data_IF_308740953385
#
_entry.id   IF_308740953385
#
_cell.length_a   1.000
_cell.length_b   1.000
_cell.length_c   1.000
_cell.angle_alpha   90.00
_cell.angle_beta   90.00
_cell.angle_gamma   90.00
#
_symmetry.space_group_name_H-M   'P 1'
#
loop_
_entity.id
_entity.type
_entity.pdbx_description
1 polymer ?
#
# COMPACT_ATOMS: atom_id res chain seq x y z
N UNK A 1 -6.33 7.65 11.17
CA UNK A 1 -7.50 8.54 11.57
C UNK A 1 -7.11 10.01 12.15
N UNK A 2 -5.70 10.06 12.80
CA UNK A 2 -5.07 10.99 13.41
C UNK A 2 -5.11 12.46 12.01
N UNK A 3 -4.10 12.02 11.22
CA UNK A 3 -4.43 13.24 9.77
C UNK A 3 -5.43 13.13 8.96
N UNK A 4 -6.60 12.29 9.12
CA UNK A 4 -8.56 12.86 8.53
C UNK A 4 -8.53 14.33 9.93
N UNK A 5 -8.72 13.61 10.82
CA UNK A 5 -9.00 14.58 12.20
C UNK A 5 -8.39 16.14 11.96
N UNK A 6 -6.82 16.05 11.68
CA UNK A 6 -6.03 16.92 11.91
C UNK A 6 -6.03 17.92 10.70
N UNK A 7 -5.48 17.29 9.56
CA UNK A 7 -5.19 18.00 7.92
C UNK A 7 -6.53 18.21 7.46
N UNK A 8 -7.65 16.91 7.36
CA UNK A 8 -8.73 16.77 6.30
C UNK A 8 -9.87 17.31 7.33
N UNK A 9 -9.56 17.63 8.28
CA UNK A 9 -11.19 18.23 9.39
C UNK A 9 -11.98 17.39 9.57
N UNK A 10 -11.87 15.71 8.73
CA UNK A 10 -12.72 14.60 9.16
C UNK A 10 -12.77 13.70 10.15
N UNK A 11 -13.74 13.79 10.72
CA UNK A 11 -13.94 12.93 12.00
C UNK A 11 -13.32 11.18 11.55
N UNK A 12 -12.85 10.25 11.76
CA UNK A 12 -12.96 9.06 10.93
C UNK A 12 -12.17 8.33 11.51
N UNK A 13 -12.43 6.48 11.68
CA UNK A 13 -12.00 5.58 12.06
C UNK A 13 -11.61 4.63 11.08
N UNK A 14 -10.39 4.27 11.26
CA UNK A 14 -9.78 3.44 10.27
C UNK A 14 -8.75 2.36 11.25
N UNK A 15 -9.34 0.76 10.51
CA UNK A 15 -8.69 -0.43 10.83
C UNK A 15 -7.97 -1.12 10.14
N UNK A 16 -6.64 -1.30 9.65
CA UNK A 16 -6.22 -2.11 9.09
C UNK A 16 -5.61 -3.11 9.92
N UNK A 17 -5.28 -4.70 9.14
CA UNK A 17 -4.75 -5.76 9.41
C UNK A 17 -4.09 -6.23 8.23
N UNK A 18 -3.45 -7.48 8.75
CA UNK A 18 -2.75 -8.32 8.18
C UNK A 18 -2.17 -9.44 8.83
N UNK A 19 -3.02 -10.51 8.64
CA UNK A 19 -2.75 -12.03 9.44
C UNK A 19 -1.40 -12.32 8.63
N UNK A 20 -0.71 -13.16 9.29
CA UNK A 20 0.58 -13.74 8.52
C UNK A 20 0.29 -15.38 8.77
N UNK A 21 0.75 -15.92 8.07
CA UNK A 21 1.10 -17.27 8.26
C UNK A 21 2.58 -17.81 9.06
N UNK A 22 2.96 -18.98 9.71
CA UNK A 22 3.60 -19.21 9.93
C UNK A 22 5.09 -19.22 9.37
N UNK A 23 4.86 -19.30 7.84
CA UNK A 23 6.08 -19.10 7.48
C UNK A 23 6.25 -17.58 6.85
N UNK A 24 5.49 -17.10 7.46
CA UNK A 24 5.38 -15.19 7.24
C UNK A 24 5.63 -14.67 5.71
N UNK A 25 4.55 -15.77 5.23
CA UNK A 25 3.67 -15.25 4.24
C UNK A 25 2.22 -14.49 4.16
N UNK A 26 1.93 -13.55 3.63
CA UNK A 26 0.51 -13.12 3.73
C UNK A 26 -0.83 -13.85 3.99
N UNK A 27 -1.36 -14.10 4.95
CA UNK A 27 -2.96 -14.94 4.55
C UNK A 27 -3.75 -14.25 4.26
N UNK A 28 -3.90 -13.28 4.53
CA UNK A 28 -4.88 -12.71 4.15
C UNK A 28 -4.36 -10.52 4.58
N UNK A 29 -5.18 -10.00 3.72
CA UNK A 29 -5.19 -8.02 3.89
C UNK A 29 -6.14 -7.90 3.93
N UNK A 30 -6.86 -6.60 4.68
CA UNK A 30 -7.52 -5.40 4.77
C UNK A 30 -8.08 -4.45 5.71
N UNK A 31 -8.82 -3.87 5.53
CA UNK A 31 -9.17 -2.66 6.80
C UNK A 31 -10.84 -2.32 6.21
N UNK A 32 -11.13 -1.11 6.80
CA UNK A 32 -11.58 0.07 6.61
C UNK A 32 -11.19 1.24 6.92
N UNK A 33 -12.00 2.17 6.09
CA UNK A 33 -11.66 3.82 6.48
C UNK A 33 -13.32 4.13 6.45
N UNK A 34 -13.86 4.82 7.46
CA UNK A 34 -14.82 5.06 8.14
C UNK A 34 -15.04 6.66 8.36
N UNK A 35 -15.51 7.59 7.54
CA UNK A 35 -15.72 8.89 7.32
C UNK A 35 -17.24 9.60 8.04
N UNK A 36 -16.84 10.20 9.03
CA UNK A 36 -18.62 10.87 9.30
C UNK A 36 -18.89 12.21 8.27
N UNK A 37 -19.87 12.31 7.48
CA UNK A 37 -19.94 13.29 6.90
C UNK A 37 -20.52 14.41 7.46
N UNK A 38 -20.34 16.04 7.08
CA UNK A 38 -21.27 17.09 8.10
C UNK A 38 -22.52 16.67 7.86
N UNK A 39 -22.81 17.14 9.04
CA UNK A 39 -24.29 17.15 9.83
C UNK A 39 -24.77 15.76 10.34
N UNK A 40 -23.87 14.61 9.96
CA UNK A 40 -24.27 13.15 10.73
C UNK A 40 -24.90 13.62 11.94
N UNK A 41 -26.08 13.19 12.52
CA UNK A 41 -26.49 12.77 13.36
C UNK A 41 -26.09 12.82 15.03
N UNK A 42 -25.74 12.84 15.73
CA UNK A 42 -25.48 12.24 17.31
C UNK A 42 -26.08 11.07 17.65
N UNK A 43 -27.29 10.58 17.31
CA UNK A 43 -27.66 9.06 17.51
C UNK A 43 -27.20 8.21 16.47
N UNK A 44 -26.39 8.32 15.30
CA UNK A 44 -25.99 7.79 14.42
C UNK A 44 -24.27 7.55 14.39
N UNK A 45 -24.00 8.99 15.04
CA UNK A 45 -22.44 9.03 15.95
C UNK A 45 -22.50 7.84 16.87
N UNK A 46 -23.22 8.04 17.64
CA UNK A 46 -23.27 7.27 18.93
C UNK A 46 -23.28 5.70 18.29
N UNK A 47 -24.42 5.06 17.59
CA UNK A 47 -24.40 4.21 17.47
C UNK A 47 -23.16 3.26 16.45
N UNK A 48 -22.57 4.49 15.49
CA UNK A 48 -21.19 3.71 14.79
C UNK A 48 -20.32 3.81 15.95
N UNK A 49 -19.94 4.53 16.90
CA UNK A 49 -19.01 4.25 17.95
C UNK A 49 -19.02 3.29 18.90
N UNK A 50 -20.45 2.93 18.83
CA UNK A 50 -20.51 1.28 19.56
C UNK A 50 -20.09 0.02 18.85
N UNK A 51 -20.50 0.08 18.02
CA UNK A 51 -20.42 -1.21 16.39
C UNK A 51 -18.50 -0.76 16.39
N UNK A 52 -18.10 0.37 16.74
CA UNK A 52 -16.64 0.39 15.93
C UNK A 52 -15.78 -0.24 17.10
N UNK A 53 -15.93 -0.32 18.67
CA UNK A 53 -15.88 0.01 20.04
C UNK A 53 -16.22 -2.05 19.90
N UNK A 54 -17.11 -2.16 19.43
CA UNK A 54 -17.30 -4.09 19.00
C UNK A 54 -16.20 -4.80 18.38
N UNK A 55 -15.51 -4.54 17.72
CA UNK A 55 -14.56 -4.61 16.54
C UNK A 55 -13.09 -4.73 17.32
N UNK A 56 -12.45 -5.43 18.07
CA UNK A 56 -11.42 -6.09 18.72
C UNK A 56 -10.27 -5.94 18.30
N UNK A 57 -10.74 -6.38 16.60
CA UNK A 57 -9.79 -7.02 16.02
C UNK A 57 -9.70 -6.73 14.61
N UNK A 58 -9.66 -6.05 13.50
CA UNK A 58 -9.91 -6.66 11.57
C UNK A 58 -9.19 -7.71 11.59
N UNK A 59 -8.09 -8.09 12.40
CA UNK A 59 -7.39 -9.53 11.61
C UNK A 59 -8.28 -10.45 12.03
N UNK A 60 -9.08 -10.75 13.30
CA UNK A 60 -9.73 -11.56 13.52
C UNK A 60 -11.28 -11.84 12.52
N UNK A 61 -11.55 -10.53 12.34
CA UNK A 61 -12.87 -10.29 10.69
C UNK A 61 -12.20 -10.87 9.83
N UNK A 62 -11.30 -10.58 8.88
CA UNK A 62 -10.56 -11.32 8.01
C UNK A 62 -10.18 -12.71 8.79
N UNK A 63 -9.72 -12.97 9.23
CA UNK A 63 -9.56 -14.63 9.44
C UNK A 63 -10.74 -15.54 9.36
N UNK A 64 -11.84 -15.35 9.67
CA UNK A 64 -12.70 -16.18 10.01
C UNK A 64 -13.42 -15.93 8.50
N UNK A 65 -13.08 -15.55 7.53
CA UNK A 65 -13.24 -15.57 5.87
C UNK A 65 -14.40 -14.50 5.61
N UNK A 66 -14.52 -12.95 6.16
CA UNK A 66 -15.24 -12.41 6.05
C UNK A 66 -14.61 -11.50 5.01
N UNK A 67 -15.58 -11.22 3.92
CA UNK A 67 -15.40 -10.27 2.88
C UNK A 67 -15.53 -8.70 2.61
N UNK A 68 -15.27 -7.76 2.23
CA UNK A 68 -15.32 -6.30 2.33
C UNK A 68 -17.08 -6.07 2.79
N UNK A 69 -17.65 -6.55 2.05
CA UNK A 69 -19.01 -6.51 2.34
C UNK A 69 -19.90 -6.92 3.45
N UNK A 70 -19.49 -8.18 4.01
CA UNK A 70 -20.20 -8.60 5.39
C UNK A 70 -19.12 -7.87 6.38
N UNK A 71 -18.16 -7.26 6.33
CA UNK A 71 -17.37 -6.69 7.02
C UNK A 71 -18.28 -5.18 7.41
N UNK A 72 -18.62 -4.52 5.87
CA UNK A 72 -19.48 -3.29 6.07
C UNK A 72 -21.30 -3.27 6.56
N UNK A 73 -21.74 -4.91 6.42
CA UNK A 73 -22.76 -4.87 7.02
C UNK A 73 -22.54 -5.26 8.28
N UNK A 74 -21.40 -5.65 8.88
CA UNK A 74 -21.65 -5.70 10.30
C UNK A 74 -21.77 -4.26 10.72
N UNK A 75 -21.19 -3.55 10.39
CA UNK A 75 -20.40 -2.15 10.88
C UNK A 75 -21.68 -1.18 10.75
N UNK A 76 -21.98 -1.02 9.71
CA UNK A 76 -23.12 -0.51 9.04
C UNK A 76 -24.70 -0.86 9.06
N UNK A 77 -24.63 -1.74 8.37
CA UNK A 77 -26.18 -2.69 8.45
C UNK A 77 -27.25 -1.68 9.29
N UNK A 78 -27.57 -1.73 10.16
CA UNK A 78 -28.42 -1.14 10.72
C UNK A 78 -28.57 0.28 10.53
N UNK A 79 -27.67 1.16 9.95
CA UNK A 79 -27.71 2.76 10.14
C UNK A 79 -28.00 2.55 8.15
N UNK A 80 -29.02 1.48 7.78
CA UNK A 80 -28.83 1.74 6.20
C UNK A 80 -27.81 1.98 5.30
N UNK A 81 -26.68 0.89 5.27
CA UNK A 81 -25.80 0.66 3.98
C UNK A 81 -26.11 0.72 2.91
N UNK A 82 -25.65 1.73 2.00
CA UNK A 82 -25.74 1.14 0.69
C UNK A 82 -24.11 0.92 -0.04
N UNK A 83 -24.08 -0.36 -1.05
CA UNK A 83 -22.95 -0.23 -1.66
C UNK A 83 -22.87 0.38 -2.71
N UNK A 84 -21.78 1.62 -2.98
CA UNK A 84 -22.11 2.33 -4.31
C UNK A 84 -21.31 1.63 -5.68
N UNK A 85 -20.36 1.32 -5.20
CA UNK A 85 -18.76 0.96 -5.92
C UNK A 85 -18.41 -0.62 -5.33
N UNK A 86 -18.25 -1.63 -6.55
CA UNK A 86 -17.04 -1.87 -5.99
C UNK A 86 -16.10 -2.49 -7.12
N UNK A 87 -14.61 -2.06 -6.90
CA UNK A 87 -13.25 -2.07 -7.40
C UNK A 87 -12.68 -3.59 -7.36
N UNK A 88 -11.83 -4.00 -8.21
CA UNK A 88 -10.60 -5.31 -7.96
C UNK A 88 -9.92 -4.15 -7.31
N UNK A 89 -9.29 -4.59 -6.53
CA UNK A 89 -7.61 -4.63 -5.76
C UNK A 89 -6.46 -5.43 -5.78
N UNK A 90 -5.64 -4.48 -6.60
CA UNK A 90 -4.56 -5.71 -6.37
C UNK A 90 -2.78 -5.04 -6.31
N UNK A 91 -2.53 -6.00 -5.38
CA UNK A 91 -0.82 -5.51 -5.25
C UNK A 91 0.04 -4.94 -6.79
N UNK A 92 0.15 -4.01 -7.16
CA UNK A 92 0.96 -3.57 -8.83
C UNK A 92 2.20 -2.70 -8.25
N UNK A 93 3.06 -2.84 -8.70
CA UNK A 93 4.34 -2.24 -9.11
C UNK A 93 4.70 -2.05 -10.03
N UNK A 94 4.83 -0.95 -10.70
CA UNK A 94 5.15 -0.52 -11.94
C UNK A 94 6.49 -0.16 -12.20
N UNK A 95 7.12 -0.74 -11.01
CA UNK A 95 8.38 -0.92 -11.35
C UNK A 95 9.16 -1.97 -12.88
N UNK A 96 10.49 -1.24 -13.59
CA UNK A 96 10.48 -2.51 -14.85
C UNK A 96 12.09 -1.72 -14.85
N UNK A 97 12.93 -2.80 -15.93
CA UNK A 97 14.26 -2.63 -16.23
C UNK A 97 15.09 -0.79 -16.49
N UNK A 98 13.85 -0.21 -17.39
CA UNK A 98 14.08 1.18 -17.83
C UNK A 98 13.47 2.42 -16.86
N UNK A 99 13.10 2.15 -15.71
CA UNK A 99 12.89 2.52 -14.73
C UNK A 99 14.06 2.86 -14.06
N UNK A 100 14.47 1.74 -13.53
CA UNK A 100 15.71 1.71 -12.96
C UNK A 100 17.24 2.57 -13.31
N UNK A 101 16.85 2.02 -14.73
CA UNK A 101 18.11 2.70 -15.83
C UNK A 101 17.65 3.94 -15.28
N UNK A 102 17.27 5.03 -15.56
CA UNK A 102 16.76 6.39 -15.60
C UNK A 102 17.28 6.58 -13.82
N UNK A 103 16.71 5.92 -12.95
CA UNK A 103 17.20 6.21 -11.62
C UNK A 103 18.65 5.78 -11.43
N UNK A 104 19.29 5.17 -11.85
CA UNK A 104 21.32 5.23 -11.81
C UNK A 104 21.56 6.00 -13.01
N UNK A 105 20.92 6.54 -14.12
CA UNK A 105 21.21 8.04 -14.87
C UNK A 105 21.26 9.11 -13.41
N UNK A 106 20.54 9.44 -12.56
CA UNK A 106 20.53 10.64 -11.72
C UNK A 106 21.56 10.41 -10.56
N UNK A 107 22.10 9.35 -10.63
CA UNK A 107 22.86 8.70 -9.38
C UNK A 107 24.14 9.92 -9.88
N UNK A 108 24.51 9.30 -11.16
CA UNK A 108 25.59 10.81 -11.50
C UNK A 108 26.42 9.48 -12.35
N UNK A 109 27.46 10.43 -13.24
CA UNK A 109 28.60 10.17 -13.59
C UNK A 109 29.70 9.40 -13.39
N UNK A 110 30.21 9.33 -11.81
CA UNK A 110 31.04 9.46 -11.76
C UNK A 110 31.01 7.83 -11.16
N UNK A 111 29.79 7.97 -10.37
CA UNK A 111 29.51 6.60 -9.69
C UNK A 111 28.80 5.90 -10.57
N UNK A 112 27.97 5.80 -11.40
CA UNK A 112 28.02 4.74 -12.89
C UNK A 112 29.56 4.51 -13.37
N UNK A 113 30.62 4.97 -13.62
CA UNK A 113 32.22 4.43 -14.36
C UNK A 113 32.67 3.76 -12.60
N UNK A 114 32.69 4.38 -11.51
CA UNK A 114 33.04 3.47 -10.55
C UNK A 114 32.88 1.91 -10.64
N UNK A 115 31.33 2.01 -10.85
CA UNK A 115 30.39 0.51 -10.81
C UNK A 115 30.98 -0.20 -12.51
N UNK A 116 31.48 0.29 -13.45
CA UNK A 116 32.00 -0.24 -14.57
C UNK A 116 33.52 -0.98 -14.31
N UNK A 117 34.46 0.23 -13.58
CA UNK A 117 35.91 0.16 -13.41
C UNK A 117 35.85 -1.32 -12.39
N UNK A 118 34.65 -0.98 -11.45
CA UNK A 118 34.70 -2.50 -10.40
C UNK A 118 34.43 -3.91 -11.61
N UNK A 119 34.10 -3.88 -12.93
CA UNK A 119 34.07 -5.40 -13.50
C UNK A 119 32.92 -6.06 -13.40
N UNK A 120 32.79 -5.86 -12.44
CA UNK A 120 31.28 -6.78 -12.06
C UNK A 120 29.49 -6.38 -12.01
N UNK A 121 28.61 -7.16 -12.61
CA UNK A 121 27.53 -6.81 -12.05
C UNK A 121 27.30 -6.21 -11.09
N UNK A 122 25.88 -5.40 -10.99
CA UNK A 122 25.36 -4.43 -10.04
C UNK A 122 23.87 -5.09 -9.77
N UNK A 123 23.37 -5.10 -8.87
CA UNK A 123 22.10 -5.58 -8.53
C UNK A 123 21.31 -4.44 -8.05
N UNK A 124 19.98 -4.29 -8.02
CA UNK A 124 19.20 -2.81 -8.04
C UNK A 124 18.12 -3.87 -7.39
N UNK A 125 17.55 -3.67 -6.67
CA UNK A 125 15.85 -4.31 -5.79
C UNK A 125 15.43 -3.08 -5.90
N UNK A 126 13.95 -3.59 -5.83
CA UNK A 126 13.54 -2.35 -6.05
C UNK A 126 12.29 -2.90 -4.34
N UNK A 127 12.51 -1.46 -3.66
CA UNK A 127 11.95 -1.44 -2.25
C UNK A 127 10.61 -1.82 -2.09
N UNK A 128 9.72 -1.63 -2.69
CA UNK A 128 8.54 -1.83 -3.11
C UNK A 128 7.77 -3.18 -3.38
N UNK A 129 8.43 -4.45 -4.19
CA UNK A 129 8.21 -4.75 -4.66
C UNK A 129 9.07 -6.16 -4.46
N UNK A 130 10.30 -5.93 -3.50
CA UNK A 130 11.28 -6.67 -4.37
C UNK A 130 11.88 -7.34 -5.15
N UNK A 131 11.95 -7.12 -6.18
CA UNK A 131 11.91 -7.62 -8.05
C UNK A 131 13.79 -7.33 -7.97
N UNK A 132 14.56 -8.01 -8.33
CA UNK A 132 15.66 -7.29 -8.42
C UNK A 132 15.94 -7.22 -10.01
N UNK A 133 17.20 -6.40 -10.19
CA UNK A 133 17.23 -5.84 -11.63
C UNK A 133 18.63 -6.14 -11.20
N UNK A 134 19.57 -7.01 -12.57
CA UNK A 134 20.72 -7.06 -12.85
C UNK A 134 21.40 -5.77 -13.83
N UNK A 135 21.84 -5.34 -14.19
CA UNK A 135 22.48 -4.88 -14.90
C UNK A 135 24.53 -5.43 -14.94
N UNK A 136 24.99 -5.59 -16.17
CA UNK A 136 26.02 -6.32 -16.76
C UNK A 136 26.80 -5.08 -17.34
N UNK A 137 28.37 -4.87 -17.04
CA UNK A 137 29.16 -3.91 -16.76
C UNK A 137 28.69 -3.15 -18.90
N UNK A 138 28.32 -3.88 -19.48
CA UNK A 138 27.62 -3.49 -20.76
C UNK A 138 26.93 -2.79 -21.16
N UNK A 139 26.01 -3.01 -20.13
CA UNK A 139 24.41 -2.09 -19.98
C UNK A 139 24.76 -1.14 -19.25
N UNK A 140 25.61 -1.73 -18.33
CA UNK A 140 26.09 0.28 -17.63
C UNK A 140 26.84 1.04 -17.91
N UNK A 141 27.94 0.77 -19.07
CA UNK A 141 28.10 1.56 -20.46
C UNK A 141 27.50 2.14 -21.20
N UNK A 142 26.34 1.84 -21.78
CA UNK A 142 25.12 2.38 -22.70
C UNK A 142 24.26 3.21 -21.58
N UNK A 143 23.76 3.36 -20.30
CA UNK A 143 23.68 4.32 -19.56
C UNK A 143 24.41 5.31 -19.08
N UNK A 144 25.56 4.67 -19.28
CA UNK A 144 26.77 6.03 -19.22
C UNK A 144 26.46 6.74 -20.19
N UNK A 145 26.84 6.06 -21.11
CA UNK A 145 26.52 6.92 -22.52
C UNK A 145 25.01 7.84 -22.66
N UNK A 146 23.86 7.51 -22.67
CA UNK A 146 22.53 8.37 -21.80
C UNK A 146 22.63 9.12 -21.31
N UNK A 147 23.79 8.48 -20.05
CA UNK A 147 23.53 10.24 -19.06
C UNK A 147 24.79 11.50 -19.76
N UNK A 148 25.13 11.02 -20.60
CA UNK A 148 26.11 12.29 -21.09
C UNK A 148 25.41 13.04 -22.30
N UNK A 149 24.39 12.68 -22.08
CA UNK A 149 23.41 13.64 -23.55
C UNK A 149 22.64 14.51 -22.51
#
# INVERSE_FOLDING_TARGET
TYYYATSEQTPSSVALGVPMNKDNTVRQAGGFIIQLMPGASEAVISALEEKIKEIHSITTLLDVGNTPETILQYILGDLGLEINEKLPAKFTCNCDKSRIERALISVGKKDIQEMIDDGKPIEVNCHFCNKNYTFDVEELKEILEKARR
#
